data_IF_667673601666
#
_entry.id   IF_667673601666
#
_cell.length_a   1.000
_cell.length_b   1.000
_cell.length_c   1.000
_cell.angle_alpha   90.00
_cell.angle_beta   90.00
_cell.angle_gamma   90.00
#
_symmetry.space_group_name_H-M   'P 1'
#
loop_
_entity.id
_entity.type
_entity.pdbx_description
1 polymer ?
#
# COMPACT_ATOMS: atom_id res chain seq x y z
N UNK A 1 21.90 22.48 -4.49
CA UNK A 1 22.07 20.95 -5.24
C UNK A 1 21.74 19.97 -4.71
N UNK A 2 20.49 19.32 -5.43
CA UNK A 2 20.20 17.72 -5.16
C UNK A 2 21.22 16.86 -4.72
N UNK A 3 20.82 16.06 -3.90
CA UNK A 3 21.14 14.60 -2.95
C UNK A 3 21.90 14.03 -3.95
N UNK A 4 23.07 13.15 -3.98
CA UNK A 4 23.13 12.13 -5.14
C UNK A 4 22.12 11.09 -4.84
N UNK A 5 22.06 11.08 -6.20
CA UNK A 5 20.70 9.73 -6.50
C UNK A 5 19.83 10.64 -6.66
N UNK A 6 19.36 11.59 -6.71
CA UNK A 6 18.06 12.30 -7.07
C UNK A 6 18.15 12.85 -8.24
N UNK A 7 17.67 12.20 -9.53
CA UNK A 7 17.45 13.19 -10.83
C UNK A 7 16.49 14.18 -10.69
N UNK A 8 15.36 14.31 -10.25
CA UNK A 8 14.15 15.19 -10.34
C UNK A 8 13.37 14.98 -8.97
N UNK A 9 12.87 16.17 -8.45
CA UNK A 9 11.71 15.86 -7.42
C UNK A 9 10.19 15.92 -8.00
N UNK A 10 9.61 15.30 -7.99
CA UNK A 10 8.59 15.13 -9.05
C UNK A 10 7.23 15.91 -8.04
N UNK A 11 7.50 15.19 -6.76
CA UNK A 11 6.39 15.49 -5.81
C UNK A 11 6.50 15.68 -4.62
N UNK A 12 6.24 16.89 -3.74
CA UNK A 12 6.28 16.89 -2.36
C UNK A 12 4.83 17.18 -1.62
N UNK A 13 4.54 16.60 -0.83
CA UNK A 13 3.20 15.97 -0.31
C UNK A 13 3.61 16.45 1.90
N UNK A 14 2.58 17.66 1.95
CA UNK A 14 2.96 17.79 3.30
C UNK A 14 1.74 17.30 4.38
N UNK A 15 1.55 16.21 5.15
CA UNK A 15 0.33 16.10 5.51
C UNK A 15 0.46 16.44 7.22
N UNK A 16 -0.68 17.63 7.64
CA UNK A 16 -0.59 17.98 9.22
C UNK A 16 -0.65 16.28 9.83
N UNK A 17 -0.46 16.20 11.22
CA UNK A 17 -0.61 15.00 11.99
C UNK A 17 -0.87 15.79 13.48
N UNK A 18 -1.35 14.86 14.13
CA UNK A 18 -1.25 15.51 15.73
C UNK A 18 -0.35 16.00 16.71
N UNK A 19 0.82 15.43 15.95
CA UNK A 19 2.26 15.46 16.49
C UNK A 19 3.63 16.14 15.99
N UNK A 20 2.97 17.10 14.37
CA UNK A 20 3.79 17.17 13.34
C UNK A 20 3.20 17.11 12.10
N UNK A 21 4.18 17.11 11.35
CA UNK A 21 3.84 16.99 9.97
C UNK A 21 4.30 15.51 9.01
N UNK A 22 3.69 15.12 8.28
CA UNK A 22 4.35 14.41 7.53
C UNK A 22 4.58 14.63 6.03
N UNK A 23 6.12 14.82 6.13
CA UNK A 23 6.59 15.73 4.60
C UNK A 23 7.18 13.90 3.43
N UNK A 24 5.88 13.65 2.72
CA UNK A 24 6.54 12.96 1.72
C UNK A 24 7.20 13.49 0.12
N UNK A 25 8.07 12.90 -0.33
CA UNK A 25 8.93 13.30 -0.79
C UNK A 25 9.02 11.89 -2.04
N UNK A 26 8.00 12.12 -3.38
CA UNK A 26 8.30 11.50 -4.49
C UNK A 26 9.58 12.45 -5.52
N UNK A 27 10.33 11.10 -6.11
CA UNK A 27 11.30 11.27 -6.86
C UNK A 27 11.91 10.32 -7.44
N UNK A 28 12.19 10.81 -8.87
CA UNK A 28 13.18 10.05 -9.73
C UNK A 28 14.44 9.96 -9.28
N UNK A 29 14.95 8.40 -9.28
CA UNK A 29 16.32 8.10 -8.71
C UNK A 29 17.14 8.52 -9.85
N UNK A 30 18.36 8.94 -9.30
CA UNK A 30 19.57 9.03 -10.65
C UNK A 30 19.97 8.28 -11.02
N UNK A 31 20.09 6.94 -10.47
CA UNK A 31 20.08 5.17 -11.29
C UNK A 31 20.09 4.87 -12.42
N UNK A 32 20.92 4.59 -13.02
CA UNK A 32 20.67 3.48 -14.09
C UNK A 32 20.08 2.99 -14.34
N UNK A 33 18.39 2.37 -14.92
CA UNK A 33 17.96 1.03 -14.83
C UNK A 33 19.08 0.11 -15.39
N UNK A 34 18.97 -0.47 -15.17
CA UNK A 34 19.58 -2.09 -15.20
C UNK A 34 18.69 -1.99 -16.65
N UNK A 35 19.66 -2.52 -17.31
CA UNK A 35 18.57 -2.88 -19.05
C UNK A 35 18.06 -3.86 -18.33
N UNK A 36 17.03 -3.92 -19.03
CA UNK A 36 16.27 -5.36 -19.50
C UNK A 36 17.03 -6.64 -20.04
N UNK A 37 16.55 -7.48 -19.58
CA UNK A 37 17.13 -8.49 -20.37
C UNK A 37 16.54 -8.86 -21.04
N UNK A 38 17.15 -9.33 -22.40
CA UNK A 38 16.67 -9.78 -23.59
C UNK A 38 15.62 -11.15 -22.92
N UNK A 39 14.37 -10.92 -24.29
CA UNK A 39 13.32 -12.66 -23.79
C UNK A 39 14.71 -13.71 -23.76
N UNK A 40 14.05 -14.28 -22.58
CA UNK A 40 14.86 -15.54 -23.13
C UNK A 40 13.70 -17.11 -22.90
N UNK A 41 12.66 -16.63 -23.51
CA UNK A 41 11.54 -17.44 -23.40
C UNK A 41 11.22 -18.36 -22.05
N UNK A 42 11.39 -17.70 -20.57
CA UNK A 42 10.89 -18.10 -19.34
C UNK A 42 10.05 -17.06 -18.80
N UNK A 43 8.20 -18.07 -18.90
CA UNK A 43 7.56 -16.73 -18.10
C UNK A 43 6.97 -17.53 -16.72
N UNK A 44 6.55 -16.19 -15.77
CA UNK A 44 6.18 -16.66 -14.40
C UNK A 44 4.23 -16.16 -14.97
N UNK A 45 3.37 -17.12 -14.47
CA UNK A 45 2.55 -16.41 -13.89
C UNK A 45 1.94 -16.38 -12.55
N UNK A 46 1.63 -15.29 -12.10
CA UNK A 46 1.34 -14.97 -10.53
C UNK A 46 0.14 -14.66 -10.38
N UNK A 47 -1.08 -15.51 -9.87
CA UNK A 47 -1.94 -15.40 -9.26
C UNK A 47 -2.28 -14.86 -7.87
N UNK A 48 -2.25 -13.63 -7.47
CA UNK A 48 -3.01 -13.48 -5.90
C UNK A 48 -4.46 -13.51 -5.18
N UNK A 49 -4.09 -14.31 -4.24
CA UNK A 49 -5.03 -14.97 -3.47
C UNK A 49 -4.93 -14.50 -1.82
N UNK A 50 -5.90 -14.89 -1.12
CA UNK A 50 -6.03 -14.59 0.38
C UNK A 50 -5.32 -15.98 0.73
N UNK A 51 -5.78 -17.28 1.06
CA UNK A 51 -5.15 -18.35 1.73
C UNK A 51 -3.88 -18.57 1.15
N UNK A 52 -3.92 -18.70 -0.11
CA UNK A 52 -2.75 -18.58 -1.13
C UNK A 52 -2.46 -16.64 -1.48
N UNK A 53 -1.52 -16.15 -0.71
CA UNK A 53 -1.03 -14.91 -1.20
C UNK A 53 -0.46 -14.78 -2.39
N UNK A 54 0.09 -15.70 -3.23
CA UNK A 54 0.22 -16.11 -4.73
C UNK A 54 0.43 -17.30 -4.92
N UNK A 55 0.03 -17.96 -5.82
CA UNK A 55 0.10 -18.91 -6.45
C UNK A 55 0.87 -18.81 -7.94
N UNK A 56 1.94 -19.03 -7.65
CA UNK A 56 3.14 -18.65 -9.15
C UNK A 56 3.25 -20.54 -10.03
N UNK A 57 3.43 -20.02 -11.09
CA UNK A 57 3.47 -21.13 -12.59
C UNK A 57 4.41 -20.71 -13.37
N UNK A 58 5.75 -21.32 -13.51
CA UNK A 58 6.37 -21.15 -14.57
C UNK A 58 5.79 -22.12 -16.02
N UNK A 59 6.57 -22.02 -16.98
CA UNK A 59 6.49 -22.72 -17.97
C UNK A 59 7.70 -23.49 -18.59
N UNK A 60 8.70 -23.55 -16.83
CA UNK A 60 9.67 -24.05 -17.28
C UNK A 60 10.00 -25.86 -16.71
N UNK A 61 8.31 -26.22 -15.71
CA UNK A 61 8.18 -27.31 -15.46
C UNK A 61 8.37 -27.66 -14.53
N UNK A 62 9.15 -26.19 -13.31
CA UNK A 62 9.05 -26.30 -11.99
C UNK A 62 7.55 -26.40 -11.21
N UNK A 63 8.00 -26.90 -9.73
CA UNK A 63 7.38 -27.12 -8.93
C UNK A 63 6.41 -25.59 -8.87
N UNK A 64 4.80 -25.66 -8.90
CA UNK A 64 3.99 -24.83 -7.95
C UNK A 64 4.60 -23.75 -6.94
N UNK A 65 4.99 -22.65 -6.69
CA UNK A 65 5.21 -21.82 -5.57
C UNK A 65 4.29 -21.28 -4.71
N UNK A 66 3.74 -21.86 -4.03
CA UNK A 66 2.37 -21.13 -2.65
C UNK A 66 3.07 -20.37 -1.53
N UNK A 67 2.62 -18.98 -2.12
CA UNK A 67 3.34 -18.70 -0.73
C UNK A 67 1.81 -18.16 0.26
N UNK A 68 2.28 -18.39 1.42
CA UNK A 68 0.83 -18.66 2.27
C UNK A 68 0.29 -17.07 3.14
N UNK A 69 -0.81 -16.84 2.43
CA UNK A 69 -2.06 -15.83 2.85
C UNK A 69 -2.39 -15.48 3.88
N UNK A 70 -2.70 -16.69 4.93
CA UNK A 70 -3.17 -16.71 6.07
C UNK A 70 -2.65 -15.98 6.92
N UNK A 71 -1.20 -15.80 7.19
CA UNK A 71 -0.91 -14.26 8.17
C UNK A 71 -1.42 -12.98 7.54
N UNK A 72 -1.24 -12.96 6.66
CA UNK A 72 -1.88 -11.73 5.86
C UNK A 72 -3.25 -10.95 6.34
N UNK A 73 -4.33 -12.49 6.02
CA UNK A 73 -5.91 -12.26 6.22
C UNK A 73 -5.74 -12.05 7.58
N UNK A 74 -5.21 -12.70 8.44
CA UNK A 74 -5.47 -12.62 10.33
C UNK A 74 -4.80 -11.75 11.04
N UNK A 75 -4.09 -10.89 9.91
CA UNK A 75 -3.35 -9.27 10.39
C UNK A 75 -5.00 -8.23 10.00
N UNK A 76 -5.03 -8.55 8.52
CA UNK A 76 -6.39 -7.78 8.05
C UNK A 76 -7.53 -8.02 8.86
N UNK A 77 -7.84 -9.03 9.69
CA UNK A 77 -8.85 -9.72 10.11
C UNK A 77 -8.92 -8.48 11.99
N UNK A 78 -7.78 -8.92 12.46
CA UNK A 78 -7.13 -8.23 13.67
C UNK A 78 -7.48 -6.73 13.84
N UNK A 79 -6.72 -6.05 12.27
CA UNK A 79 -7.26 -4.45 11.83
C UNK A 79 -9.06 -4.25 11.83
N UNK A 80 -9.53 -4.72 11.01
CA UNK A 80 -10.90 -4.91 11.04
C UNK A 80 -11.99 -5.26 12.16
N UNK A 81 -11.24 -6.07 13.51
CA UNK A 81 -12.10 -5.50 14.44
C UNK A 81 -11.49 -4.65 15.20
N UNK A 82 -10.34 -4.44 15.17
CA UNK A 82 -10.16 -3.01 15.87
C UNK A 82 -10.85 -1.80 15.63
N UNK A 83 -10.60 -1.74 14.36
CA UNK A 83 -11.28 -0.67 13.95
C UNK A 83 -12.84 -0.41 14.04
N UNK A 84 -14.12 -1.62 13.90
CA UNK A 84 -15.19 -1.59 14.47
C UNK A 84 -15.28 -1.86 16.04
N UNK A 85 -14.15 -1.95 16.61
CA UNK A 85 -14.39 -1.30 18.03
C UNK A 85 -14.23 -0.10 18.16
N UNK A 86 -13.64 0.40 17.63
CA UNK A 86 -12.89 2.39 18.32
C UNK A 86 -14.46 3.06 17.21
N UNK A 87 -14.96 2.53 15.95
CA UNK A 87 -16.01 3.32 15.90
C UNK A 87 -17.60 3.03 16.82
N UNK A 88 -17.40 1.58 17.21
CA UNK A 88 -18.38 1.33 18.09
C UNK A 88 -18.30 2.30 19.64
N UNK A 89 -17.36 2.62 19.64
CA UNK A 89 -16.82 3.59 20.71
C UNK A 89 -17.46 4.87 20.36
N UNK A 90 -16.83 5.27 19.23
CA UNK A 90 -17.32 6.67 18.78
C UNK A 90 -18.62 7.22 18.58
N UNK A 91 -19.20 5.92 18.18
CA UNK A 91 -20.39 6.33 18.02
C UNK A 91 -21.50 6.31 19.61
N UNK A 92 -20.76 5.74 20.36
CA UNK A 92 -21.62 5.96 21.78
C UNK A 92 -21.09 6.95 22.33
N UNK A 93 -19.96 7.59 22.20
CA UNK A 93 -19.03 8.95 23.03
C UNK A 93 -19.31 10.06 22.24
N UNK A 94 -20.49 9.65 21.21
CA UNK A 94 -21.01 10.60 20.09
C UNK A 94 -19.66 11.80 19.82
N UNK A 95 -18.80 11.46 19.77
CA UNK A 95 -17.10 12.30 19.19
C UNK A 95 -17.62 12.88 17.37
N UNK A 96 -17.49 14.02 17.90
CA UNK A 96 -18.25 14.96 16.89
C UNK A 96 -17.57 14.64 15.37
N UNK A 97 -18.49 13.84 14.39
CA UNK A 97 -18.10 13.85 13.03
C UNK A 97 -18.45 15.52 12.34
N UNK A 98 -16.93 15.96 12.07
CA UNK A 98 -17.05 16.52 11.38
C UNK A 98 -17.45 16.61 9.51
N UNK A 99 -18.03 17.32 9.21
CA UNK A 99 -18.47 17.28 7.91
C UNK A 99 -17.60 17.97 7.11
N UNK A 100 -17.00 17.63 6.48
CA UNK A 100 -16.24 18.41 5.49
C UNK A 100 -16.66 18.48 4.49
N UNK A 101 -16.20 19.16 3.37
CA UNK A 101 -16.39 19.05 2.25
C UNK A 101 -15.37 18.76 0.62
N UNK A 102 -15.16 17.85 1.07
CA UNK A 102 -14.12 17.19 -0.17
C UNK A 102 -14.65 17.37 -1.92
N UNK A 103 -13.60 17.47 -2.83
CA UNK A 103 -14.30 17.53 -4.47
C UNK A 103 -15.40 15.70 -4.99
N UNK A 104 -14.75 15.50 -3.87
CA UNK A 104 -15.72 13.79 -3.72
C UNK A 104 -17.47 13.80 -3.31
N UNK A 105 -17.73 15.17 -2.52
CA UNK A 105 -19.30 15.64 -1.55
C UNK A 105 -18.63 15.82 -0.36
N UNK A 106 -19.44 16.07 0.58
CA UNK A 106 -19.45 15.86 1.78
C UNK A 106 -19.07 14.74 2.23
N UNK A 107 -18.43 14.88 2.98
CA UNK A 107 -17.28 13.28 3.63
C UNK A 107 -17.17 13.44 5.17
N UNK A 108 -17.96 12.61 6.27
CA UNK A 108 -17.56 12.72 7.84
C UNK A 108 -16.28 12.65 8.17
N UNK A 109 -15.48 12.79 9.00
CA UNK A 109 -14.06 13.02 8.93
C UNK A 109 -14.19 13.13 10.76
N UNK A 110 -13.54 11.93 11.05
CA UNK A 110 -13.19 11.43 12.85
C UNK A 110 -12.41 12.10 12.84
#
# INVERSE_FOLDING_TARGET
KLADGIKKVNRIAIKPLSNGYKLTVAYTPAANQKPYLPDNGRYIGIDPGVDNAFACVSNTGDKALLINGRAIKSANQYYNKRMAKLKSLQAQYHQLESIINTKQGPKAVY
#
